data_IF_775197366628
#
_entry.id   IF_775197366628
#
_cell.length_a   1.000
_cell.length_b   1.000
_cell.length_c   1.000
_cell.angle_alpha   90.00
_cell.angle_beta   90.00
_cell.angle_gamma   90.00
#
_symmetry.space_group_name_H-M   'P 1'
#
loop_
_entity.id
_entity.type
_entity.pdbx_description
1 polymer ?
#
# COMPACT_ATOMS: atom_id res chain seq x y z
N UNK A 1 -0.32 1.44 -25.12
CA UNK A 1 -0.82 0.74 -26.27
C UNK A 1 -0.04 -0.77 -27.19
N UNK A 2 -0.82 -1.61 -25.89
CA UNK A 2 -0.03 -2.98 -26.56
C UNK A 2 -1.21 -4.25 -27.28
N UNK A 3 -0.84 -4.25 -28.75
CA UNK A 3 -1.68 -4.72 -29.76
C UNK A 3 -1.81 -6.62 -29.43
N UNK A 4 -1.94 -7.16 -29.02
CA UNK A 4 -2.17 -8.73 -29.12
C UNK A 4 -3.23 -8.75 -29.94
N UNK A 5 -3.11 -9.47 -31.03
CA UNK A 5 -4.11 -9.84 -32.05
C UNK A 5 -4.12 -11.57 -31.97
N UNK A 6 -5.07 -11.88 -31.62
CA UNK A 6 -5.18 -13.21 -32.26
C UNK A 6 -6.98 -13.46 -32.43
N UNK A 7 -6.99 -13.34 -33.37
CA UNK A 7 -8.14 -13.78 -34.30
C UNK A 7 -8.89 -15.22 -34.52
N UNK A 8 -9.35 -16.08 -33.84
CA UNK A 8 -10.39 -16.96 -33.61
C UNK A 8 -11.75 -17.34 -33.51
N UNK A 9 -13.06 -17.80 -34.25
CA UNK A 9 -14.17 -16.88 -34.66
C UNK A 9 -14.89 -18.42 -33.48
N UNK A 10 -15.96 -18.46 -32.45
CA UNK A 10 -17.04 -19.47 -32.43
C UNK A 10 -17.99 -19.19 -31.72
N UNK A 11 -19.34 -19.40 -32.47
CA UNK A 11 -20.66 -18.69 -32.11
C UNK A 11 -21.19 -19.36 -31.47
N UNK A 12 -22.10 -18.53 -30.35
CA UNK A 12 -23.39 -19.09 -29.63
C UNK A 12 -23.82 -17.77 -28.93
N UNK A 13 -25.01 -18.08 -29.37
CA UNK A 13 -26.06 -17.09 -28.44
C UNK A 13 -26.63 -17.53 -27.02
N UNK A 14 -26.19 -16.95 -26.06
CA UNK A 14 -27.09 -16.79 -24.82
C UNK A 14 -27.25 -16.18 -23.18
N UNK A 15 -28.26 -15.63 -23.64
CA UNK A 15 -28.93 -14.42 -22.63
C UNK A 15 -28.94 -15.22 -21.02
N UNK A 16 -27.47 -14.59 -20.19
CA UNK A 16 -27.83 -14.92 -18.98
C UNK A 16 -27.79 -13.70 -18.04
N UNK A 17 -29.06 -13.74 -17.13
CA UNK A 17 -29.48 -12.47 -16.16
C UNK A 17 -28.52 -13.08 -14.83
N UNK A 18 -27.80 -12.06 -14.06
CA UNK A 18 -26.55 -12.33 -12.86
C UNK A 18 -27.45 -12.65 -12.05
N UNK A 19 -27.58 -13.45 -10.99
CA UNK A 19 -28.00 -14.26 -10.15
C UNK A 19 -26.75 -13.78 -9.03
N UNK A 20 -26.66 -12.60 -8.26
CA UNK A 20 -25.88 -12.70 -7.06
C UNK A 20 -25.94 -13.66 -5.71
N UNK A 21 -25.21 -14.65 -5.93
CA UNK A 21 -25.02 -15.61 -5.00
C UNK A 21 -24.16 -15.46 -4.23
N UNK A 22 -24.10 -15.06 -2.69
CA UNK A 22 -23.61 -14.85 -1.78
C UNK A 22 -22.19 -16.41 -1.27
N UNK A 23 -21.31 -16.11 -2.06
CA UNK A 23 -20.09 -17.20 -1.91
C UNK A 23 -19.49 -17.15 -0.76
N UNK A 24 -19.77 -18.06 0.10
CA UNK A 24 -18.89 -18.45 1.19
C UNK A 24 -17.69 -19.61 0.47
N UNK A 25 -16.51 -18.96 0.37
CA UNK A 25 -15.19 -19.72 -0.37
C UNK A 25 -14.68 -20.59 0.35
N UNK A 26 -15.14 -21.75 0.46
CA UNK A 26 -14.94 -23.58 1.28
C UNK A 26 -13.79 -24.03 0.28
N UNK A 27 -13.23 -23.53 -1.02
CA UNK A 27 -11.94 -24.39 -1.17
C UNK A 27 -10.92 -23.28 -1.87
N UNK A 28 -10.03 -24.12 -1.30
CA UNK A 28 -8.62 -23.28 -2.00
C UNK A 28 -8.49 -23.29 -3.28
N UNK A 29 -9.27 -23.69 -4.33
CA UNK A 29 -8.70 -23.73 -5.38
C UNK A 29 -9.80 -22.84 -6.20
N UNK A 30 -9.41 -21.78 -7.38
CA UNK A 30 -10.58 -21.00 -7.83
C UNK A 30 -9.79 -21.77 -9.71
N UNK A 31 -11.01 -22.28 -10.06
CA UNK A 31 -11.32 -22.94 -11.54
C UNK A 31 -11.09 -21.31 -12.43
N UNK A 32 -10.38 -21.13 -13.28
CA UNK A 32 -10.24 -19.74 -14.41
C UNK A 32 -10.86 -20.17 -15.91
N UNK A 33 -11.47 -19.96 -16.33
CA UNK A 33 -12.11 -20.32 -17.82
C UNK A 33 -11.60 -19.42 -18.97
N UNK A 34 -11.14 -19.55 -19.93
CA UNK A 34 -10.75 -18.67 -20.86
C UNK A 34 -11.84 -18.07 -20.87
N UNK A 35 -11.03 -16.46 -21.50
CA UNK A 35 -11.97 -15.36 -22.11
C UNK A 35 -11.63 -15.03 -23.47
N UNK A 36 -12.36 -14.37 -24.40
CA UNK A 36 -11.97 -14.12 -25.63
C UNK A 36 -11.73 -12.27 -25.49
N UNK A 37 -11.89 -11.87 -25.04
CA UNK A 37 -11.42 -10.31 -25.01
C UNK A 37 -11.46 -9.86 -23.05
N UNK A 38 -10.82 -8.85 -22.74
CA UNK A 38 -10.80 -8.01 -21.52
C UNK A 38 -10.60 -6.61 -21.74
N UNK A 39 -11.87 -5.91 -21.69
CA UNK A 39 -11.48 -4.46 -21.60
C UNK A 39 -11.73 -3.83 -20.59
N UNK A 40 -11.91 -2.37 -19.76
CA UNK A 40 -11.49 -2.29 -18.75
C UNK A 40 -10.96 -1.14 -18.25
N UNK A 41 -11.37 -0.66 -17.35
CA UNK A 41 -10.53 0.49 -16.67
C UNK A 41 -10.41 -0.59 -15.45
N UNK A 42 -9.10 -0.54 -14.32
CA UNK A 42 -9.23 -0.86 -12.81
C UNK A 42 -8.21 -0.39 -12.25
N UNK A 43 -8.39 0.72 -11.02
CA UNK A 43 -7.68 1.04 -9.98
C UNK A 43 -6.78 -0.37 -9.42
N UNK A 44 -5.75 0.03 -9.31
CA UNK A 44 -5.03 -1.48 -8.55
C UNK A 44 -4.61 -0.46 -7.12
N UNK A 45 -4.27 -1.57 -5.89
CA UNK A 45 -3.69 -0.70 -4.68
C UNK A 45 -2.61 0.35 -4.97
N UNK A 46 -2.34 0.90 -4.00
CA UNK A 46 -0.97 1.55 -4.05
C UNK A 46 -0.19 0.61 -3.69
N UNK A 47 1.19 0.86 -4.46
CA UNK A 47 2.57 0.67 -4.58
C UNK A 47 2.96 0.25 -2.96
N UNK A 48 3.40 -1.04 -2.38
CA UNK A 48 4.14 -1.11 -1.00
C UNK A 48 5.32 -0.47 -1.33
N UNK A 49 6.35 -0.64 -2.05
CA UNK A 49 7.44 0.17 -2.09
C UNK A 49 7.37 1.91 -2.12
N UNK A 50 6.50 2.50 -3.27
CA UNK A 50 6.40 3.70 -2.87
C UNK A 50 5.73 4.10 -1.72
N UNK A 51 5.19 3.30 -1.25
CA UNK A 51 4.36 3.75 -0.08
C UNK A 51 5.16 4.13 1.08
N UNK A 52 6.14 3.20 1.09
CA UNK A 52 7.07 2.87 2.57
C UNK A 52 7.86 3.97 2.18
N UNK A 53 8.56 4.36 1.02
CA UNK A 53 9.20 6.06 0.55
C UNK A 53 8.45 7.19 1.30
N UNK A 54 7.39 6.92 0.68
CA UNK A 54 6.53 8.56 0.76
C UNK A 54 6.09 8.75 2.02
N UNK A 55 5.87 7.77 2.75
CA UNK A 55 6.02 7.69 4.18
C UNK A 55 6.89 8.57 5.04
N UNK A 56 8.33 7.68 4.96
CA UNK A 56 9.41 7.68 5.23
C UNK A 56 9.54 9.42 5.21
N UNK A 57 10.26 9.71 3.80
CA UNK A 57 10.31 11.11 3.51
C UNK A 57 9.53 12.27 3.69
N UNK A 58 8.51 11.93 3.67
CA UNK A 58 6.93 12.71 4.34
C UNK A 58 6.99 13.27 5.80
N UNK A 59 7.79 11.93 6.96
CA UNK A 59 7.99 12.50 8.02
C UNK A 59 9.17 13.11 8.25
N UNK A 60 10.33 13.30 7.26
CA UNK A 60 10.91 13.83 7.43
C UNK A 60 11.41 15.25 7.20
N UNK A 61 10.31 15.83 5.75
CA UNK A 61 10.08 16.74 5.43
C UNK A 61 9.41 18.13 6.50
N UNK A 62 9.88 19.08 6.13
CA UNK A 62 9.09 20.00 6.91
C UNK A 62 7.54 20.32 6.24
N UNK A 63 6.53 20.62 7.28
CA UNK A 63 5.46 20.80 6.70
C UNK A 63 4.72 19.93 6.53
N UNK A 64 3.16 19.83 5.85
CA UNK A 64 2.06 19.11 5.56
C UNK A 64 2.26 18.17 4.03
N UNK A 65 2.34 16.86 4.05
CA UNK A 65 2.05 16.03 3.20
C UNK A 65 0.65 14.89 2.75
N UNK A 66 0.56 14.90 1.91
CA UNK A 66 -1.09 14.15 1.55
C UNK A 66 -1.11 12.96 0.80
N UNK A 67 -0.50 11.99 0.98
CA UNK A 67 -0.18 10.56 0.22
C UNK A 67 -1.47 10.00 -0.14
N UNK A 68 -1.98 9.58 -1.34
CA UNK A 68 -3.10 9.53 -2.02
C UNK A 68 -2.50 7.76 -2.71
N UNK A 69 -3.90 7.25 -2.35
CA UNK A 69 -3.72 5.56 -3.32
C UNK A 69 -2.47 4.88 -1.96
N UNK A 70 -2.35 5.14 -0.94
CA UNK A 70 -0.98 4.44 0.00
C UNK A 70 -1.81 3.13 0.06
N UNK A 71 -0.84 2.09 0.01
CA UNK A 71 -0.79 0.75 0.20
C UNK A 71 -1.00 0.09 1.13
N UNK A 72 -2.28 -0.66 1.52
CA UNK A 72 -3.19 -1.36 2.78
C UNK A 72 -2.75 -2.29 3.07
N UNK A 73 -1.03 -2.66 2.68
CA UNK A 73 -0.22 -3.12 3.09
C UNK A 73 -0.02 -3.18 4.53
N UNK A 74 0.21 -4.62 5.43
CA UNK A 74 0.42 -4.30 6.93
C UNK A 74 1.69 -4.16 6.96
N UNK A 75 2.89 -4.21 6.55
CA UNK A 75 4.20 -3.57 6.26
C UNK A 75 4.02 -2.07 5.97
N UNK A 76 3.28 -1.47 5.53
CA UNK A 76 3.18 0.11 5.27
C UNK A 76 2.87 0.91 6.34
N UNK A 77 1.37 -0.08 6.83
CA UNK A 77 1.04 0.30 8.38
C UNK A 77 2.00 0.48 9.31
N UNK A 78 3.05 -0.56 9.52
CA UNK A 78 4.16 -1.04 10.86
C UNK A 78 4.98 0.16 10.17
N UNK A 79 5.13 0.57 8.92
CA UNK A 79 6.06 2.36 9.25
C UNK A 79 5.55 3.26 9.08
N UNK A 80 4.26 3.45 9.18
CA UNK A 80 3.62 5.04 10.14
C UNK A 80 3.48 4.38 11.14
N UNK A 81 3.57 3.74 11.71
CA UNK A 81 3.01 3.09 13.36
C UNK A 81 5.00 3.64 14.20
N UNK A 82 5.38 3.62 13.60
CA UNK A 82 6.90 3.40 13.90
C UNK A 82 7.10 4.79 13.76
N UNK A 83 6.37 6.06 12.44
CA UNK A 83 6.70 6.99 12.40
C UNK A 83 5.82 8.21 14.06
N UNK A 84 4.82 7.38 13.72
CA UNK A 84 3.78 7.78 15.21
C UNK A 84 4.86 7.85 16.66
N UNK A 85 5.25 6.51 16.55
CA UNK A 85 5.82 6.08 17.87
C UNK A 85 7.34 7.54 17.54
N UNK A 86 7.93 7.80 16.72
CA UNK A 86 8.78 8.98 16.38
C UNK A 86 8.47 10.26 17.06
N UNK A 87 7.31 10.33 17.35
CA UNK A 87 6.69 11.79 17.65
C UNK A 87 5.82 12.16 15.96
N UNK A 88 5.97 11.73 14.74
CA UNK A 88 5.28 12.40 13.58
C UNK A 88 3.98 12.17 13.84
N UNK A 89 3.31 13.43 13.54
CA UNK A 89 1.60 13.72 13.42
C UNK A 89 1.22 12.94 12.03
N UNK A 90 0.65 11.72 12.13
CA UNK A 90 0.09 11.26 11.13
C UNK A 90 -1.23 10.73 11.04
N UNK A 91 -1.94 11.24 10.14
CA UNK A 91 -3.19 10.75 10.09
C UNK A 91 -4.10 10.04 9.16
N UNK A 92 -4.64 8.99 8.70
CA UNK A 92 -5.19 8.11 7.58
C UNK A 92 -6.31 7.67 7.82
N UNK A 93 -6.80 8.03 6.81
CA UNK A 93 -8.33 7.82 6.56
C UNK A 93 -8.28 6.93 4.68
N UNK A 94 -8.77 5.59 4.96
CA UNK A 94 -8.54 4.85 3.85
C UNK A 94 -7.52 4.58 3.77
N UNK A 95 -6.96 5.02 2.04
CA UNK A 95 -6.27 4.77 1.59
C UNK A 95 -5.15 6.61 1.40
N UNK A 96 -5.73 7.28 1.90
CA UNK A 96 -4.91 8.46 2.12
C UNK A 96 -4.30 8.91 3.37
N UNK A 97 -3.28 9.37 3.39
CA UNK A 97 -2.53 9.56 4.97
C UNK A 97 -1.63 10.95 5.02
N UNK A 98 -2.66 11.68 5.98
CA UNK A 98 -1.68 12.88 6.20
C UNK A 98 -0.53 13.06 7.02
N UNK A 99 0.71 13.62 7.06
CA UNK A 99 2.20 13.50 7.53
C UNK A 99 2.13 15.14 7.59
N UNK A 100 2.17 15.23 8.93
CA UNK A 100 3.21 16.75 9.32
C UNK A 100 4.17 16.53 10.00
N UNK A 101 5.06 16.61 8.71
CA UNK A 101 6.68 16.23 8.76
C UNK A 101 7.61 16.78 9.85
N UNK A 102 8.23 16.13 10.89
CA UNK A 102 9.05 16.46 11.36
C UNK A 102 10.42 17.62 11.23
N UNK A 103 10.68 17.30 10.24
CA UNK A 103 11.85 17.25 9.62
C UNK A 103 13.19 16.84 9.65
N UNK A 104 14.33 16.97 9.39
CA UNK A 104 15.06 16.07 9.54
C UNK A 104 15.99 15.54 10.85
N UNK A 105 15.58 16.76 11.53
CA UNK A 105 16.37 16.57 13.07
C UNK A 105 15.50 16.42 14.12
N UNK A 106 13.86 16.45 13.54
CA UNK A 106 13.02 16.25 14.79
C UNK A 106 12.10 15.35 15.45
N UNK A 107 12.29 13.87 14.87
CA UNK A 107 12.04 12.86 15.20
C UNK A 107 13.26 12.68 16.69
N UNK A 108 11.43 12.27 17.16
CA UNK A 108 11.92 12.20 18.88
C UNK A 108 12.40 10.54 19.80
N UNK A 109 13.16 10.51 20.49
CA UNK A 109 13.22 9.04 21.09
C UNK A 109 11.84 8.17 21.21
N UNK A 110 11.91 7.06 20.64
CA UNK A 110 10.28 6.35 21.20
C UNK A 110 10.10 6.13 22.71
N UNK A 111 8.95 5.68 23.24
CA UNK A 111 8.89 5.49 24.53
C UNK A 111 9.19 3.89 24.81
N UNK A 112 9.24 3.46 23.36
CA UNK A 112 8.98 1.39 23.23
C UNK A 112 9.97 1.20 22.42
N UNK A 113 10.20 -0.06 22.41
CA UNK A 113 10.77 -0.73 21.50
C UNK A 113 9.68 -0.52 19.72
N UNK A 114 10.82 0.19 18.82
CA UNK A 114 9.69 0.01 17.60
C UNK A 114 9.34 -1.20 16.83
N UNK A 115 8.20 -1.56 16.39
CA UNK A 115 7.97 -2.38 15.61
C UNK A 115 7.87 -2.50 14.26
N UNK A 116 8.42 -3.14 13.93
CA UNK A 116 8.75 -3.33 12.04
C UNK A 116 7.60 -4.39 11.49
N UNK A 117 6.87 -4.80 12.38
CA UNK A 117 6.31 -6.19 12.39
C UNK A 117 7.30 -7.43 11.30
N UNK A 118 6.67 -7.46 10.42
CA UNK A 118 7.09 -8.74 9.11
C UNK A 118 7.64 -7.77 7.83
N UNK A 119 8.17 -6.44 8.29
CA UNK A 119 8.33 -5.71 7.27
C UNK A 119 10.10 -5.55 6.88
N UNK A 120 10.64 -6.06 6.60
CA UNK A 120 11.96 -6.00 5.93
C UNK A 120 12.25 -4.62 5.51
N UNK A 121 11.71 -4.48 4.48
CA UNK A 121 11.71 -2.62 4.36
C UNK A 121 11.88 -1.53 5.38
N UNK A 122 10.38 -1.78 5.99
CA UNK A 122 10.71 -0.87 7.50
C UNK A 122 12.05 -1.07 8.09
N UNK A 123 12.37 -2.00 8.37
CA UNK A 123 13.51 -2.64 9.44
C UNK A 123 14.90 -1.43 8.89
N UNK A 124 14.98 -2.39 7.71
CA UNK A 124 16.10 -1.94 6.76
C UNK A 124 16.11 -0.42 6.75
N UNK A 125 15.36 0.24 6.31
CA UNK A 125 15.46 1.64 6.06
C UNK A 125 15.47 2.65 7.08
N UNK A 126 14.29 2.16 8.39
CA UNK A 126 14.25 3.00 9.20
C UNK A 126 15.42 2.92 10.33
N UNK A 127 15.71 1.50 10.06
CA UNK A 127 17.78 1.43 10.79
C UNK A 127 18.77 2.84 10.21
N UNK A 128 18.24 3.13 8.97
CA UNK A 128 19.67 3.89 8.19
C UNK A 128 19.01 5.54 8.52
N UNK A 129 17.85 5.69 8.55
CA UNK A 129 17.61 6.64 9.08
C UNK A 129 17.68 7.60 10.60
N UNK A 130 17.63 6.19 11.32
CA UNK A 130 17.46 6.24 12.85
C UNK A 130 18.99 6.69 13.24
N UNK A 131 19.97 6.15 12.94
CA UNK A 131 21.29 5.96 12.62
C UNK A 131 21.85 7.79 12.49
N UNK A 132 21.19 8.53 11.54
CA UNK A 132 21.15 9.64 11.63
C UNK A 132 20.67 10.59 13.05
N UNK A 133 20.12 10.06 13.99
CA UNK A 133 19.29 10.74 14.95
C UNK A 133 20.02 11.35 16.20
N UNK A 134 20.08 12.53 16.29
CA UNK A 134 20.82 13.35 17.83
C UNK A 134 20.05 12.78 19.26
N UNK A 135 19.80 11.38 19.22
CA UNK A 135 18.65 11.01 20.35
C UNK A 135 19.90 11.04 21.83
N UNK A 136 19.52 11.53 22.78
CA UNK A 136 20.43 11.80 23.83
C UNK A 136 21.08 10.31 24.16
#
# INVERSE_FOLDING_TARGET
>A
MLVIDDSCSATTNGVVHPQTNSLSFQDDAVAVSPINRLRGELRVPGDKSISHRAAMLSSLARGESVLENFSSAQDCEATLECFRALGVNIVKDGSTVVIRGAGSSGLQEPPHVLDAQNSGTTMRLLAGILAGQPFP
#
